data_IF_928693337037
#
_entry.id   IF_928693337037
#
_cell.length_a   1.000
_cell.length_b   1.000
_cell.length_c   1.000
_cell.angle_alpha   90.00
_cell.angle_beta   90.00
_cell.angle_gamma   90.00
#
_symmetry.space_group_name_H-M   'P 1'
#
loop_
_entity.id
_entity.type
_entity.pdbx_description
1 polymer ?
#
# COMPACT_ATOMS: atom_id res chain seq x y z
N UNK A 1 10.30 -10.62 7.32
CA UNK A 1 8.58 -10.46 7.52
C UNK A 1 7.99 -9.96 6.05
N UNK A 2 7.31 -10.83 5.45
CA UNK A 2 7.00 -10.50 4.54
C UNK A 2 5.53 -9.14 4.44
N UNK A 3 5.59 -9.01 5.56
CA UNK A 3 4.30 -7.12 5.54
C UNK A 3 5.27 -6.11 6.07
N UNK A 4 5.29 -5.06 5.99
CA UNK A 4 5.81 -3.86 6.79
C UNK A 4 5.13 -4.21 7.89
N UNK A 5 5.98 -3.74 9.42
CA UNK A 5 5.43 -3.94 10.59
C UNK A 5 3.92 -2.41 10.76
N UNK A 6 2.98 -2.72 10.24
CA UNK A 6 1.91 -1.67 10.37
C UNK A 6 0.74 -2.15 11.88
N UNK A 7 1.07 -2.85 12.55
CA UNK A 7 0.58 -2.59 14.14
C UNK A 7 1.14 -1.68 14.89
N UNK A 8 2.02 -1.12 14.47
CA UNK A 8 2.78 0.07 15.07
C UNK A 8 2.45 1.69 14.20
N UNK A 9 2.19 1.72 13.29
CA UNK A 9 1.13 3.27 12.92
C UNK A 9 0.02 2.97 13.30
N UNK A 10 -0.70 2.69 14.57
CA UNK A 10 -2.08 2.97 15.30
C UNK A 10 -2.12 2.51 16.62
N UNK A 11 -1.38 1.50 17.06
CA UNK A 11 -1.24 0.59 18.72
C UNK A 11 -0.14 1.15 19.27
N UNK A 12 1.03 1.80 19.07
CA UNK A 12 1.91 2.60 19.54
C UNK A 12 1.64 3.96 19.99
N UNK A 13 2.61 4.73 20.72
CA UNK A 13 2.40 6.41 20.81
C UNK A 13 4.03 6.46 21.29
N UNK A 14 4.59 7.78 21.09
CA UNK A 14 5.83 8.21 21.31
C UNK A 14 6.44 7.96 20.55
N UNK A 15 7.85 7.46 20.44
CA UNK A 15 9.19 7.40 20.53
C UNK A 15 8.97 5.91 19.48
N UNK A 16 8.08 5.18 19.71
CA UNK A 16 7.48 3.41 19.12
C UNK A 16 6.83 3.69 18.32
N UNK A 17 6.14 4.88 18.06
CA UNK A 17 5.05 5.42 16.97
C UNK A 17 5.76 6.06 15.97
N UNK A 18 7.31 6.80 16.34
CA UNK A 18 8.03 7.13 14.93
C UNK A 18 8.55 6.22 14.32
N UNK A 19 9.23 5.50 15.61
CA UNK A 19 9.89 4.06 15.00
C UNK A 19 9.30 3.33 14.21
N UNK A 20 8.32 3.21 14.87
CA UNK A 20 7.02 2.36 13.56
C UNK A 20 6.70 2.50 12.29
N UNK A 21 6.33 3.65 12.23
CA UNK A 21 6.02 5.03 10.92
C UNK A 21 7.56 4.88 10.26
N UNK A 22 8.19 5.05 10.41
CA UNK A 22 9.80 4.89 9.48
C UNK A 22 10.38 3.15 9.36
N UNK A 23 9.79 2.49 10.10
CA UNK A 23 9.74 1.06 9.57
C UNK A 23 9.21 0.53 8.40
N UNK A 24 7.53 1.49 8.55
CA UNK A 24 6.37 0.68 7.38
C UNK A 24 7.01 1.63 6.28
N UNK A 25 7.58 3.03 6.64
CA UNK A 25 7.82 3.60 5.12
C UNK A 25 9.13 3.11 4.21
N UNK A 26 9.75 2.64 5.57
CA UNK A 26 11.39 1.94 4.85
C UNK A 26 11.04 0.91 3.71
N UNK A 27 9.49 -0.10 4.65
CA UNK A 27 9.50 -1.27 3.94
C UNK A 27 8.46 -1.47 2.65
N UNK A 28 7.73 -0.14 2.72
CA UNK A 28 6.80 0.01 1.13
C UNK A 28 7.70 0.54 0.23
N UNK A 29 8.99 1.40 0.51
CA UNK A 29 10.01 2.10 -0.27
C UNK A 29 10.77 0.47 -0.77
N UNK A 30 11.49 -0.42 -0.08
CA UNK A 30 11.59 -1.66 -0.56
C UNK A 30 10.87 -2.20 -1.50
N UNK A 31 9.55 -2.28 -1.33
CA UNK A 31 8.68 -2.67 -2.24
C UNK A 31 8.46 -2.29 -3.25
N UNK A 32 8.35 -1.06 -3.64
CA UNK A 32 8.69 0.13 -4.64
C UNK A 32 9.90 -0.04 -5.16
N UNK A 33 11.06 -0.32 -4.92
CA UNK A 33 12.39 -1.04 -5.41
C UNK A 33 12.18 -2.17 -6.01
N UNK A 34 11.58 -3.00 -5.66
CA UNK A 34 11.34 -4.50 -5.96
C UNK A 34 10.45 -4.32 -7.23
N UNK A 35 9.50 -3.52 -7.30
CA UNK A 35 8.69 -3.45 -8.44
C UNK A 35 9.78 -2.65 -9.56
N UNK A 36 10.64 -2.10 -9.39
CA UNK A 36 11.72 -1.14 -10.62
C UNK A 36 10.77 -1.02 -11.83
N UNK A 37 10.85 -0.96 -13.00
CA UNK A 37 10.34 -0.33 -14.09
C UNK A 37 8.88 -1.07 -14.27
N UNK A 38 8.97 -2.22 -13.89
CA UNK A 38 7.81 -3.21 -13.92
C UNK A 38 6.29 -2.66 -13.79
N UNK A 39 5.23 -2.79 -14.86
CA UNK A 39 3.88 -2.58 -14.21
C UNK A 39 3.36 -3.52 -13.07
N UNK A 40 3.96 -4.91 -13.04
CA UNK A 40 3.80 -5.42 -11.71
C UNK A 40 5.05 -6.01 -11.04
N UNK A 41 4.60 -6.64 -10.27
CA UNK A 41 5.50 -7.70 -9.11
C UNK A 41 6.31 -8.53 -10.50
N UNK A 42 5.05 -9.19 -10.68
CA UNK A 42 5.42 -10.14 -11.80
C UNK A 42 5.18 -10.02 -13.29
N UNK A 43 6.18 -8.70 -13.53
CA UNK A 43 6.52 -8.55 -14.88
C UNK A 43 5.62 -7.63 -15.60
N UNK A 44 5.07 -8.07 -16.58
CA UNK A 44 4.09 -7.27 -18.01
C UNK A 44 2.78 -8.02 -17.21
N UNK A 45 3.00 -9.00 -16.36
CA UNK A 45 1.55 -9.83 -16.28
C UNK A 45 1.09 -10.32 -14.34
N UNK A 46 0.15 -9.78 -13.73
CA UNK A 46 0.06 -9.92 -12.80
C UNK A 46 0.67 -11.34 -12.07
N UNK A 47 1.33 -11.27 -11.03
CA UNK A 47 2.20 -12.06 -10.46
C UNK A 47 1.81 -12.92 -8.76
N UNK A 48 2.35 -13.58 -8.43
CA UNK A 48 1.93 -13.86 -7.14
C UNK A 48 2.14 -12.74 -6.03
N UNK A 49 3.15 -11.98 -6.16
CA UNK A 49 3.24 -10.91 -5.17
C UNK A 49 1.92 -9.68 -5.27
N UNK A 50 2.03 -9.65 -6.62
CA UNK A 50 0.99 -8.71 -6.74
C UNK A 50 -0.43 -8.92 -6.53
N UNK A 51 -1.19 -10.11 -5.93
CA UNK A 51 -1.85 -10.92 -5.57
C UNK A 51 -1.99 -10.72 -4.04
N UNK A 52 -0.86 -11.06 -3.56
CA UNK A 52 -0.56 -11.08 -2.31
C UNK A 52 -0.55 -9.49 -1.45
N UNK A 53 -0.07 -9.06 -2.48
CA UNK A 53 0.33 -7.22 -2.06
C UNK A 53 -1.22 -6.40 -2.29
N UNK A 54 -2.27 -6.76 -3.10
CA UNK A 54 -3.06 -6.24 -3.54
C UNK A 54 -3.67 -5.46 -2.22
N UNK A 55 -4.06 -6.51 -1.01
CA UNK A 55 -5.08 -6.11 0.37
C UNK A 55 -4.64 -5.25 0.78
N UNK A 56 -2.86 -4.85 0.65
CA UNK A 56 -2.43 -4.03 1.47
C UNK A 56 -2.77 -2.70 0.83
N UNK A 57 -2.81 -2.26 -0.38
CA UNK A 57 -3.04 -1.28 -1.23
C UNK A 57 -4.11 -0.70 -0.67
N UNK A 58 -5.18 -1.62 -0.21
CA UNK A 58 -6.64 -1.04 0.07
C UNK A 58 -6.16 -0.46 1.15
N UNK A 59 -5.18 -0.74 2.53
CA UNK A 59 -4.65 -0.24 3.65
C UNK A 59 -3.85 1.02 3.77
N UNK A 60 -3.89 1.44 2.48
CA UNK A 60 -2.99 2.81 2.67
C UNK A 60 -4.12 3.98 2.94
N UNK A 61 -4.71 3.98 2.89
CA UNK A 61 -6.11 5.06 2.93
C UNK A 61 -5.95 5.35 5.02
N UNK A 62 -6.00 4.05 5.31
CA UNK A 62 -6.02 3.79 6.73
C UNK A 62 -4.57 3.50 7.33
N UNK A 63 -3.17 3.59 6.98
CA UNK A 63 -1.97 3.70 7.34
C UNK A 63 -1.68 5.55 6.71
N UNK A 64 -1.87 6.01 6.11
CA UNK A 64 -1.84 7.53 5.82
C UNK A 64 -2.91 8.26 6.90
N UNK A 65 -3.77 8.42 7.33
CA UNK A 65 -4.99 8.78 8.56
C UNK A 65 -4.40 8.57 9.45
N UNK A 66 -4.05 7.11 9.94
CA UNK A 66 -3.49 6.76 11.26
C UNK A 66 -1.67 7.40 11.49
N UNK A 67 -1.29 7.13 10.87
CA UNK A 67 0.60 7.77 10.49
C UNK A 67 0.50 8.83 9.97
N UNK A 68 -0.47 9.72 9.93
CA UNK A 68 -0.36 11.33 9.24
C UNK A 68 1.05 11.38 8.41
N UNK A 69 1.31 10.71 7.37
CA UNK A 69 1.97 10.40 6.33
C UNK A 69 1.20 10.36 5.05
N UNK A 70 1.90 10.72 3.97
CA UNK A 70 1.35 10.52 2.22
C UNK A 70 2.24 9.25 1.93
N UNK A 71 1.68 8.07 1.33
CA UNK A 71 2.52 7.05 0.76
C UNK A 71 2.76 7.45 -0.68
N UNK A 72 2.04 8.10 -1.27
CA UNK A 72 1.90 8.77 -2.46
C UNK A 72 3.09 9.89 -2.72
N UNK A 73 3.58 10.32 -1.39
CA UNK A 73 4.97 11.54 -1.64
C UNK A 73 5.79 10.63 -1.50
N UNK A 74 5.90 9.55 -0.56
CA UNK A 74 7.17 8.45 -0.52
C UNK A 74 7.20 7.78 -1.46
N UNK A 75 6.14 6.74 -2.09
CA UNK A 75 6.81 6.12 -3.04
C UNK A 75 5.03 5.63 -3.99
N UNK A 76 5.36 6.67 -5.12
CA UNK A 76 4.18 6.90 -6.32
C UNK A 76 4.39 6.19 -7.41
N UNK A 77 5.49 5.25 -7.44
CA UNK A 77 5.47 3.92 -8.62
C UNK A 77 4.65 2.78 -8.03
N UNK A 78 4.54 2.69 -6.40
CA UNK A 78 3.78 1.71 -5.93
C UNK A 78 2.20 1.71 -5.51
N UNK A 79 1.91 3.41 -5.63
CA UNK A 79 0.63 3.78 -5.92
C UNK A 79 -0.02 3.53 -7.51
N UNK A 80 0.82 4.35 -7.91
CA UNK A 80 0.54 3.71 -10.05
C UNK A 80 0.32 2.11 -9.71
N UNK A 81 1.22 1.59 -9.08
CA UNK A 81 0.86 0.17 -9.48
C UNK A 81 -0.71 -0.64 -8.65
N UNK A 82 -0.99 -0.17 -7.69
CA UNK A 82 -2.11 -0.72 -7.18
C UNK A 82 -3.11 0.17 -7.58
N UNK A 83 -3.66 1.11 -8.13
CA UNK A 83 -3.96 1.76 -9.31
C UNK A 83 -4.28 1.02 -10.82
N UNK A 84 -3.01 0.63 -10.83
CA UNK A 84 -3.16 -0.46 -12.39
C UNK A 84 -4.00 -1.86 -12.45
N UNK A 85 -3.49 -2.45 -10.44
CA UNK A 85 -4.01 -3.75 -9.97
C UNK A 85 -5.48 -3.66 -10.02
N UNK A 86 -6.28 -2.61 -9.33
CA UNK A 86 -7.62 -2.02 -9.32
C UNK A 86 -8.37 -1.98 -10.53
N UNK A 87 -7.52 -1.86 -11.32
CA UNK A 87 -8.31 -1.22 -13.05
C UNK A 87 -8.34 -2.53 -13.68
N UNK A 88 -7.81 -3.86 -13.40
CA UNK A 88 -7.92 -5.17 -14.25
C UNK A 88 -8.39 -6.50 -13.13
N UNK A 89 -8.11 -6.02 -11.47
CA UNK A 89 -8.51 -7.44 -11.28
C UNK A 89 -10.32 -7.54 -11.19
N UNK A 90 -10.32 -9.34 -11.23
CA UNK A 90 -11.83 -9.37 -11.12
C UNK A 90 -12.42 -9.36 -9.28
N UNK A 91 -11.46 -9.20 -8.47
CA UNK A 91 -11.57 -9.12 -7.31
C UNK A 91 -12.39 -7.73 -7.00
N UNK A 92 -12.57 -6.89 -7.70
CA UNK A 92 -12.93 -5.74 -7.56
C UNK A 92 -14.45 -5.49 -7.00
N UNK A 93 -15.20 -6.54 -7.29
CA UNK A 93 -17.02 -6.23 -6.92
C UNK A 93 -17.42 -6.67 -4.93
N UNK A 94 -16.11 -7.30 -4.87
CA UNK A 94 -16.19 -7.33 -2.80
C UNK A 94 -16.36 -5.92 -2.49
N UNK A 95 -15.16 -5.08 -2.50
CA UNK A 95 -14.89 -3.81 -1.61
C UNK A 95 -15.39 -2.23 -2.32
N UNK A 96 -15.40 -2.27 -3.81
CA UNK A 96 -15.32 -0.92 -4.38
C UNK A 96 -16.87 -0.48 -4.29
N UNK A 97 -17.87 -0.97 -3.43
CA UNK A 97 -19.31 -0.16 -2.77
C UNK A 97 -19.12 0.57 -2.16
N UNK A 98 -17.76 0.28 -0.80
CA UNK A 98 -17.32 1.26 0.12
C UNK A 98 -16.47 2.43 0.55
N UNK A 99 -15.32 1.84 -0.15
CA UNK A 99 -14.25 3.09 -0.34
C UNK A 99 -14.61 4.56 -1.47
N UNK A 100 -15.27 3.87 -2.50
CA UNK A 100 -15.09 4.79 -3.29
C UNK A 100 -16.37 6.30 -3.24
N UNK A 101 -17.34 5.70 -2.47
CA UNK A 101 -18.06 7.20 -1.57
C UNK A 101 -17.31 7.88 -0.45
N UNK A 102 -15.89 7.28 -0.32
CA UNK A 102 -15.22 8.25 0.76
C UNK A 102 -14.31 9.65 0.49
N UNK A 103 -13.51 9.58 -1.09
CA UNK A 103 -12.85 10.54 -1.60
C UNK A 103 -12.99 10.67 -2.57
N UNK A 104 -13.84 11.18 -3.34
CA UNK A 104 -13.86 12.36 -4.36
C UNK A 104 -14.70 13.29 -4.33
N UNK A 105 -14.06 14.39 -3.52
CA UNK A 105 -14.57 15.87 -3.53
C UNK A 105 -13.12 16.78 -3.13
#
# INVERSE_FOLDING_TARGET
MVYPPSDKVWAANGEEEEGGKKAFIDGIKLLEGELKSNPYFGGETLGFLDIAFLPLYYWFHTFETFGKFSIEAECPELVAWGERCMGRSSCTPLYHTHIRSMTWR
#
